data_IF_545982333878
#
_entry.id   IF_545982333878
#
_cell.length_a   1.000
_cell.length_b   1.000
_cell.length_c   1.000
_cell.angle_alpha   90.00
_cell.angle_beta   90.00
_cell.angle_gamma   90.00
#
_symmetry.space_group_name_H-M   'P 1'
#
loop_
_entity.id
_entity.type
_entity.pdbx_description
1 polymer ?
#
# COMPACT_ATOMS: atom_id res chain seq x y z
N UNK A 1 -17.88 9.11 -12.10
CA UNK A 1 -17.25 7.39 -11.43
C UNK A 1 -16.06 7.94 -11.21
N UNK A 2 -15.38 7.37 -10.13
CA UNK A 2 -14.07 7.09 -9.55
C UNK A 2 -13.80 5.79 -9.77
N UNK A 3 -12.72 4.64 -10.10
CA UNK A 3 -12.10 3.97 -10.59
C UNK A 3 -11.02 3.49 -9.66
N UNK A 4 -10.55 2.63 -8.97
CA UNK A 4 -9.29 2.49 -8.54
C UNK A 4 -9.10 0.68 -8.51
N UNK A 5 -7.85 -0.01 -8.66
CA UNK A 5 -7.27 -1.09 -8.29
C UNK A 5 -7.03 -1.21 -7.16
N UNK A 6 -7.83 -1.86 -6.08
CA UNK A 6 -7.41 -1.81 -5.02
C UNK A 6 -7.93 -2.91 -4.02
N UNK A 7 -7.61 -3.76 -2.99
CA UNK A 7 -8.06 -4.89 -2.43
C UNK A 7 -8.40 -4.33 -0.53
N UNK A 8 -7.87 -3.52 -0.62
CA UNK A 8 -7.64 -2.76 0.84
C UNK A 8 -8.61 -1.90 1.24
N UNK A 9 -7.75 -1.08 2.42
CA UNK A 9 -7.82 0.51 2.80
C UNK A 9 -7.85 1.38 2.08
N UNK A 10 -7.24 1.77 0.99
CA UNK A 10 -7.77 2.62 0.00
C UNK A 10 -8.86 2.51 -0.43
N UNK A 11 -9.81 0.96 -1.17
CA UNK A 11 -10.93 0.76 -1.67
C UNK A 11 -11.96 1.21 -0.55
N UNK A 12 -11.72 0.94 0.72
CA UNK A 12 -13.08 0.86 1.79
C UNK A 12 -12.77 3.14 1.72
N UNK A 13 -12.02 3.76 1.73
CA UNK A 13 -11.73 5.13 2.80
C UNK A 13 -12.44 5.61 0.88
N UNK A 14 -11.85 5.03 -0.06
CA UNK A 14 -12.14 5.44 -1.40
C UNK A 14 -13.65 5.56 -1.35
N UNK A 15 -14.66 4.47 -0.70
CA UNK A 15 -15.70 3.80 -1.30
C UNK A 15 -16.74 5.14 -0.23
N UNK A 16 -16.51 5.44 1.03
CA UNK A 16 -16.72 5.97 1.92
C UNK A 16 -16.73 7.38 1.54
N UNK A 17 -15.57 8.08 1.10
CA UNK A 17 -15.47 9.57 0.61
C UNK A 17 -16.55 9.63 -0.66
N UNK A 18 -16.51 8.46 -1.77
CA UNK A 18 -17.38 8.81 -2.72
C UNK A 18 -18.84 8.73 -1.97
N UNK A 19 -19.09 8.01 -1.42
CA UNK A 19 -20.42 8.22 -0.54
C UNK A 19 -20.43 9.20 -0.34
N UNK A 20 -20.12 9.84 0.45
CA UNK A 20 -20.29 11.00 1.24
C UNK A 20 -20.56 12.41 0.33
N UNK A 21 -19.40 12.40 -0.50
CA UNK A 21 -19.58 13.47 -1.89
C UNK A 21 -20.46 13.03 -2.97
N UNK A 22 -21.80 12.18 -3.02
CA UNK A 22 -21.96 11.51 -4.19
C UNK A 22 -21.50 10.98 -5.30
N UNK A 23 -20.33 10.75 -5.44
CA UNK A 23 -19.68 9.88 -6.54
C UNK A 23 -19.98 8.15 -6.73
N UNK A 24 -20.30 7.78 -7.62
CA UNK A 24 -20.27 6.80 -7.97
C UNK A 24 -18.51 6.17 -7.75
N UNK A 25 -18.54 4.78 -7.25
CA UNK A 25 -17.09 4.43 -6.95
C UNK A 25 -17.06 2.92 -7.47
N UNK A 26 -16.11 2.61 -8.71
CA UNK A 26 -15.80 0.97 -8.92
C UNK A 26 -14.52 0.61 -7.98
N UNK A 27 -14.41 -0.23 -7.99
CA UNK A 27 -12.99 -0.85 -7.25
C UNK A 27 -13.11 -2.34 -8.15
N UNK A 28 -11.68 -2.50 -8.44
CA UNK A 28 -11.67 -3.19 -9.22
C UNK A 28 -10.34 -4.63 -8.42
N UNK A 29 -10.53 -5.81 -7.89
CA UNK A 29 -10.44 -5.85 -6.99
C UNK A 29 -9.67 -8.15 -7.01
N UNK A 30 -8.47 -8.03 -6.63
CA UNK A 30 -8.37 -9.96 -7.01
C UNK A 30 -9.74 -10.89 -6.29
N UNK A 31 -10.01 -11.70 -7.19
CA UNK A 31 -10.88 -12.16 -6.59
C UNK A 31 -10.74 -12.97 -5.44
N UNK A 32 -9.06 -13.51 -5.06
CA UNK A 32 -8.58 -14.17 -3.57
C UNK A 32 -8.88 -13.17 -2.35
N UNK A 33 -9.04 -12.08 -2.80
CA UNK A 33 -8.54 -10.79 -1.31
C UNK A 33 -10.04 -10.83 -0.50
N UNK A 34 -10.32 -10.35 0.65
CA UNK A 34 -10.90 -10.30 1.44
C UNK A 34 -12.36 -10.09 1.04
N UNK A 35 -13.08 -11.46 1.84
CA UNK A 35 -14.72 -11.45 1.58
C UNK A 35 -15.20 -9.66 2.17
N UNK A 36 -14.93 -9.41 3.42
CA UNK A 36 -15.21 -8.58 4.01
C UNK A 36 -15.08 -7.60 3.41
N UNK A 37 -14.04 -7.39 2.79
CA UNK A 37 -13.66 -6.10 2.66
C UNK A 37 -14.71 -5.81 1.28
N UNK A 38 -15.27 -6.67 0.61
CA UNK A 38 -15.72 -6.47 -0.42
C UNK A 38 -17.18 -6.08 -0.14
N UNK A 39 -17.83 -6.55 0.97
CA UNK A 39 -19.12 -6.24 1.42
C UNK A 39 -19.29 -4.71 2.34
N UNK A 40 -18.37 -4.54 2.58
CA UNK A 40 -17.66 -3.20 3.26
C UNK A 40 -17.96 -1.98 2.29
N UNK A 41 -17.18 -2.45 1.37
CA UNK A 41 -16.91 -1.36 -0.13
C UNK A 41 -18.42 -1.81 -0.85
N UNK A 42 -19.20 -2.60 -0.64
CA UNK A 42 -20.65 -2.81 -1.32
C UNK A 42 -21.65 -1.80 -0.44
N UNK A 43 -21.88 -1.99 0.73
CA UNK A 43 -22.12 -1.27 1.74
C UNK A 43 -21.92 0.15 1.86
N UNK A 44 -20.89 0.68 1.39
CA UNK A 44 -20.78 2.03 1.27
C UNK A 44 -21.27 2.37 -0.30
N UNK A 45 -21.47 1.72 -0.97
CA UNK A 45 -22.03 1.97 -2.30
C UNK A 45 -21.49 1.60 -3.74
N UNK A 46 -20.46 1.36 -3.59
CA UNK A 46 -19.39 0.90 -4.23
C UNK A 46 -19.73 -0.38 -5.03
N UNK A 47 -19.26 -0.03 -6.45
CA UNK A 47 -19.30 -1.53 -7.42
C UNK A 47 -17.87 -2.42 -7.65
N UNK A 48 -17.92 -3.33 -7.15
CA UNK A 48 -16.71 -4.34 -6.92
C UNK A 48 -16.48 -5.36 -8.11
N UNK A 49 -15.27 -4.97 -8.81
CA UNK A 49 -15.07 -5.80 -9.78
C UNK A 49 -14.13 -6.67 -9.68
N UNK A 50 -14.64 -8.28 -10.01
CA UNK A 50 -13.17 -8.99 -9.35
C UNK A 50 -12.78 -9.50 -10.74
N UNK A 51 -10.97 -9.64 -10.24
CA UNK A 51 -10.04 -10.06 -11.57
C UNK A 51 -9.15 -11.35 -11.62
N UNK A 52 -9.27 -12.33 -12.74
CA UNK A 52 -8.86 -13.36 -11.87
C UNK A 52 -7.35 -13.19 -10.94
N UNK A 53 -7.13 -14.61 -10.15
CA UNK A 53 -6.26 -14.27 -9.21
C UNK A 53 -4.73 -15.08 -10.00
N UNK A 54 -4.88 -15.69 -11.09
CA UNK A 54 -3.66 -15.55 -12.54
C UNK A 54 -2.73 -14.04 -12.67
N UNK A 55 -3.88 -12.74 -13.11
CA UNK A 55 -3.36 -11.98 -13.39
C UNK A 55 -2.88 -10.68 -12.30
N UNK A 56 -2.96 -11.32 -11.01
CA UNK A 56 -2.13 -10.68 -10.20
C UNK A 56 -2.82 -9.01 -9.77
N UNK A 57 -2.13 -8.51 -9.05
CA UNK A 57 -2.23 -7.18 -8.99
C UNK A 57 -1.87 -6.37 -10.02
N UNK A 58 -1.33 -6.71 -11.08
CA UNK A 58 -0.89 -6.20 -12.69
C UNK A 58 -2.71 -6.18 -13.31
N UNK A 59 -2.68 -7.63 -13.43
CA UNK A 59 -4.42 -7.50 -13.90
C UNK A 59 -5.37 -6.90 -12.82
N UNK A 60 -5.39 -6.45 -11.64
CA UNK A 60 -6.15 -5.59 -11.47
C UNK A 60 -6.45 -4.12 -11.98
N UNK A 61 -4.76 -3.32 -11.97
CA UNK A 61 -4.52 -2.28 -11.97
C UNK A 61 -5.20 -1.75 -13.72
N UNK A 62 -4.65 -2.96 -14.62
CA UNK A 62 -5.33 -2.96 -16.20
C UNK A 62 -6.68 -2.87 -16.38
N UNK A 63 -7.35 -3.36 -15.19
CA UNK A 63 -8.88 -3.67 -15.70
C UNK A 63 -9.23 -2.13 -15.09
N UNK A 64 -8.30 -1.53 -14.35
CA UNK A 64 -9.23 -0.16 -13.19
C UNK A 64 -8.88 0.66 -15.16
N UNK A 65 -7.80 0.68 -15.12
CA UNK A 65 -7.21 1.43 -16.73
C UNK A 65 -7.83 1.35 -17.64
N UNK A 66 -8.51 -0.01 -18.35
CA UNK A 66 -9.33 -0.08 -19.19
C UNK A 66 -10.76 0.27 -19.15
N UNK A 67 -11.27 0.24 -17.85
CA UNK A 67 -12.36 0.97 -17.59
C UNK A 67 -12.81 2.18 -17.32
N UNK A 68 -11.53 2.83 -16.76
CA UNK A 68 -11.21 4.36 -17.09
C UNK A 68 -11.34 4.97 -18.46
N UNK A 69 -10.27 3.86 -19.22
CA UNK A 69 -10.66 4.64 -20.44
C UNK A 69 -11.72 4.78 -21.33
N UNK A 70 -11.95 3.27 -21.29
CA UNK A 70 -13.59 3.03 -21.99
C UNK A 70 -14.94 4.12 -21.32
N UNK A 71 -14.76 4.12 -20.01
CA UNK A 71 -15.87 4.79 -19.76
C UNK A 71 -16.18 6.67 -19.57
N UNK A 72 -15.02 7.64 -19.74
CA UNK A 72 -13.96 8.09 -18.96
C UNK A 72 -14.36 8.83 -17.55
N UNK A 73 -13.67 7.63 -17.01
CA UNK A 73 -13.65 7.62 -15.30
C UNK A 73 -12.69 8.24 -14.94
N UNK A 74 -12.32 8.66 -13.55
CA UNK A 74 -11.49 9.20 -13.13
C UNK A 74 -11.10 8.06 -12.26
N UNK A 75 -9.73 7.74 -12.82
CA UNK A 75 -8.65 6.52 -12.02
C UNK A 75 -7.99 6.93 -11.22
N UNK A 76 -8.37 6.90 -9.57
CA UNK A 76 -7.47 7.55 -8.83
C UNK A 76 -5.73 7.31 -8.57
N UNK A 77 -5.53 6.09 -9.20
CA UNK A 77 -3.91 5.57 -9.21
C UNK A 77 -3.20 5.58 -7.92
N UNK A 78 -3.65 4.43 -7.16
CA UNK A 78 -2.65 4.45 -5.79
C UNK A 78 -1.30 4.35 -5.96
N UNK A 79 -0.94 4.04 -6.82
CA UNK A 79 0.71 3.52 -7.42
C UNK A 79 1.32 3.98 -7.80
N UNK A 80 0.73 5.28 -8.56
CA UNK A 80 1.31 6.31 -9.15
C UNK A 80 0.87 7.92 -8.48
N UNK A 81 -0.18 8.07 -7.88
CA UNK A 81 -0.06 9.34 -7.74
C UNK A 81 0.62 9.99 -6.94
N UNK A 82 1.12 11.08 -6.49
CA UNK A 82 1.95 11.86 -5.94
C UNK A 82 1.03 12.10 -4.13
N UNK A 83 0.12 12.77 -4.66
CA UNK A 83 -0.85 12.26 -3.37
C UNK A 83 -0.52 11.77 -2.27
N UNK A 84 -0.49 10.51 -2.59
CA UNK A 84 -0.28 9.20 -1.68
C UNK A 84 1.10 9.40 -0.51
N UNK A 85 2.37 9.90 -0.89
CA UNK A 85 3.57 10.33 -0.52
C UNK A 85 3.42 10.90 -0.04
N UNK A 86 2.53 12.28 -0.71
CA UNK A 86 2.36 13.75 0.18
C UNK A 86 1.87 13.73 1.26
N UNK A 87 1.07 13.07 1.13
CA UNK A 87 0.27 12.87 2.78
C UNK A 87 0.71 12.40 3.73
N UNK A 88 1.86 11.68 3.55
CA UNK A 88 2.34 10.95 4.46
C UNK A 88 3.81 12.52 4.87
N UNK A 89 4.18 12.94 4.36
CA UNK A 89 5.18 14.07 4.29
C UNK A 89 4.39 15.08 5.15
N UNK A 90 3.15 15.37 4.94
CA UNK A 90 2.61 16.53 5.31
C UNK A 90 2.18 16.06 6.71
N UNK A 91 1.64 14.60 7.21
CA UNK A 91 1.23 14.36 7.86
C UNK A 91 1.90 12.92 9.15
N UNK A 92 2.23 11.77 8.64
CA UNK A 92 2.47 10.54 9.20
C UNK A 92 3.74 11.09 9.73
N UNK A 93 4.95 11.93 8.93
CA UNK A 93 6.30 12.22 9.24
C UNK A 93 5.86 12.94 10.64
N UNK A 94 5.11 14.02 10.12
CA UNK A 94 5.51 15.27 11.51
C UNK A 94 4.86 14.60 12.77
N UNK A 95 4.07 13.41 12.79
CA UNK A 95 3.47 12.72 13.93
C UNK A 95 4.93 12.08 14.65
N UNK A 96 5.37 11.66 13.88
CA UNK A 96 6.42 10.54 14.67
C UNK A 96 7.50 11.70 14.76
N UNK A 97 8.06 12.54 13.86
CA UNK A 97 8.60 13.58 14.52
C UNK A 97 8.52 14.24 15.99
N UNK A 98 6.92 14.13 16.30
CA UNK A 98 6.27 15.29 17.44
C UNK A 98 6.63 14.07 18.54
N UNK A 99 6.41 13.22 18.12
CA UNK A 99 6.16 11.73 19.10
C UNK A 99 7.73 11.30 19.57
N UNK A 100 8.55 11.77 19.35
CA UNK A 100 9.95 11.09 19.31
C UNK A 100 10.58 12.46 19.74
N UNK A 101 9.82 13.75 19.76
CA UNK A 101 10.85 14.64 20.09
C UNK A 101 11.26 14.74 21.86
N UNK A 102 12.22 15.15 21.51
CA UNK A 102 13.69 14.94 22.58
C UNK A 102 14.04 12.81 22.64
N UNK A 103 13.76 11.95 22.05
CA UNK A 103 14.26 10.93 22.66
C UNK A 103 14.81 10.56 20.80
N UNK A 104 15.62 9.74 20.76
CA UNK A 104 16.08 9.08 19.77
C UNK A 104 15.59 8.15 18.84
N UNK A 105 15.77 8.61 17.59
CA UNK A 105 14.94 7.80 16.24
C UNK A 105 16.18 7.32 15.41
N UNK A 106 16.81 5.90 15.25
CA UNK A 106 18.24 5.55 15.10
C UNK A 106 17.18 4.37 13.60
N UNK A 107 15.86 4.10 13.66
CA UNK A 107 15.55 3.46 12.74
C UNK A 107 14.21 3.62 12.63
N UNK A 108 13.76 3.49 11.19
CA UNK A 108 12.35 3.39 10.64
C UNK A 108 12.11 2.39 9.85
N UNK A 109 11.65 1.52 10.09
CA UNK A 109 11.26 -0.15 9.46
C UNK A 109 9.81 0.03 9.03
N UNK A 110 9.80 -0.16 7.58
CA UNK A 110 8.42 -0.38 7.39
C UNK A 110 8.27 -1.46 5.80
N UNK A 111 6.81 -1.73 6.14
CA UNK A 111 6.55 -2.65 4.81
C UNK A 111 6.04 -1.85 3.61
N UNK A 112 5.88 -2.64 2.60
CA UNK A 112 5.24 -1.60 1.19
C UNK A 112 4.24 -2.51 0.62
N UNK A 113 3.15 -1.64 0.56
CA UNK A 113 2.07 -2.33 -0.44
C UNK A 113 2.48 -0.61 -1.57
N UNK A 114 1.50 0.34 -1.43
CA UNK A 114 2.27 0.93 -2.72
C UNK A 114 3.40 2.14 -2.37
N UNK A 115 3.94 1.82 -1.31
CA UNK A 115 5.44 2.45 -0.77
C UNK A 115 4.96 3.99 -0.78
N UNK A 116 3.67 4.52 -0.64
CA UNK A 116 3.33 6.02 0.05
C UNK A 116 4.00 6.30 1.37
N UNK A 117 3.83 5.33 2.07
CA UNK A 117 4.05 5.69 3.65
C UNK A 117 5.80 6.16 3.97
N UNK A 118 6.63 4.60 3.01
CA UNK A 118 8.28 4.42 3.61
C UNK A 118 8.73 5.24 2.17
N UNK A 119 8.43 6.11 2.14
CA UNK A 119 8.67 7.04 0.49
C UNK A 119 8.15 8.23 1.21
N UNK A 120 7.17 8.83 1.34
CA UNK A 120 6.97 10.48 1.86
C UNK A 120 7.32 10.45 3.65
N UNK A 121 7.51 9.49 4.43
CA UNK A 121 7.90 9.41 5.76
C UNK A 121 9.59 9.62 5.85
N UNK A 122 9.54 8.97 5.16
CA UNK A 122 11.46 8.41 4.73
C UNK A 122 12.46 9.82 4.23
N UNK A 123 11.86 10.60 3.39
CA UNK A 123 11.98 11.59 2.94
C UNK A 123 12.63 12.74 3.53
N UNK A 124 10.99 12.69 4.86
CA UNK A 124 11.20 13.66 5.84
C UNK A 124 11.92 13.36 6.68
N UNK A 125 11.68 11.91 7.27
CA UNK A 125 12.42 11.81 8.23
C UNK A 125 14.21 11.70 8.20
N UNK A 126 14.66 11.75 6.52
CA UNK A 126 16.25 11.83 6.27
C UNK A 126 16.74 13.15 6.32
N UNK A 127 15.71 14.34 6.12
CA UNK A 127 16.02 15.81 6.16
C UNK A 127 15.78 15.82 7.88
N UNK A 128 15.39 15.60 8.88
CA UNK A 128 15.03 16.01 9.93
C UNK A 128 15.87 15.03 10.71
N UNK A 129 16.61 14.13 10.23
CA UNK A 129 17.02 12.82 11.37
C UNK A 129 18.34 12.25 10.55
N UNK A 130 19.57 13.18 10.08
CA UNK A 130 20.28 12.62 8.60
C UNK A 130 20.96 11.14 8.82
N UNK A 131 21.12 10.47 10.35
CA UNK A 131 21.83 9.31 10.61
C UNK A 131 20.65 8.07 10.70
N UNK A 132 19.44 8.56 10.38
CA UNK A 132 18.43 7.67 10.91
C UNK A 132 18.31 6.72 9.59
N UNK A 133 18.38 5.46 9.98
CA UNK A 133 17.98 4.26 8.78
C UNK A 133 16.91 4.34 8.52
N UNK A 134 16.41 3.84 7.23
CA UNK A 134 15.04 3.15 6.81
C UNK A 134 15.34 2.27 6.42
N UNK A 135 14.15 0.78 6.84
CA UNK A 135 14.80 -0.04 6.73
C UNK A 135 13.44 -0.93 5.86
N UNK A 136 13.45 -0.96 4.60
CA UNK A 136 12.45 -1.80 3.83
C UNK A 136 12.35 -3.33 4.26
N UNK A 137 11.01 -3.36 4.27
CA UNK A 137 10.60 -4.83 4.60
C UNK A 137 9.80 -5.83 3.64
N UNK A 138 10.47 -6.65 2.92
CA UNK A 138 9.54 -7.42 1.97
C UNK A 138 9.05 -9.02 2.46
N UNK A 139 8.39 -9.89 1.98
CA UNK A 139 7.90 -10.98 2.01
C UNK A 139 9.38 -11.83 1.73
N UNK A 140 10.08 -12.78 1.67
CA UNK A 140 10.70 -13.38 1.24
C UNK A 140 10.47 -14.05 -0.09
N UNK A 141 9.06 -13.98 0.04
CA UNK A 141 8.82 -15.09 -1.95
C UNK A 141 8.35 -13.84 -2.69
N UNK A 142 8.45 -12.53 -2.17
CA UNK A 142 8.33 -11.37 -3.55
C UNK A 142 9.16 -9.92 -3.05
N UNK A 143 10.23 -10.34 -2.89
CA UNK A 143 11.46 -9.50 -2.25
C UNK A 143 11.49 -8.74 -3.73
N UNK A 144 11.06 -8.11 -4.27
CA UNK A 144 11.31 -7.41 -5.65
C UNK A 144 12.29 -6.22 -5.45
N UNK A 145 12.58 -5.86 -4.23
CA UNK A 145 13.17 -4.45 -4.36
C UNK A 145 15.27 -5.31 -3.70
N UNK A 146 14.99 -6.24 -2.91
CA UNK A 146 16.30 -7.31 -3.14
C UNK A 146 16.72 -7.82 -4.40
N UNK A 147 15.81 -7.31 -5.48
CA UNK A 147 16.19 -8.50 -6.76
C UNK A 147 15.52 -9.72 -7.58
N UNK A 148 14.89 -10.33 -6.40
CA UNK A 148 14.15 -11.05 -7.01
C UNK A 148 12.87 -11.58 -7.72
N UNK A 149 12.92 -13.02 -8.31
CA UNK A 149 11.52 -12.57 -8.93
C UNK A 149 10.03 -12.66 -7.81
N UNK A 150 9.20 -12.25 -8.06
CA UNK A 150 7.90 -12.49 -7.39
C UNK A 150 7.05 -13.74 -7.40
N UNK A 151 7.05 -14.23 -6.36
CA UNK A 151 6.12 -15.37 -5.48
C UNK A 151 4.64 -15.24 -4.54
N UNK A 152 3.77 -16.18 -4.83
CA UNK A 152 2.82 -15.59 -3.76
C UNK A 152 2.98 -15.99 -2.24
N UNK A 153 2.75 -15.10 -1.79
CA UNK A 153 2.77 -14.66 -0.10
C UNK A 153 1.69 -14.20 0.56
N UNK A 154 1.59 -14.81 1.44
CA UNK A 154 0.60 -14.54 2.91
C UNK A 154 0.18 -13.11 2.58
N UNK A 155 1.08 -12.48 3.08
CA UNK A 155 1.51 -11.16 3.82
C UNK A 155 0.55 -10.20 2.78
N UNK A 156 -1.24 -10.07 2.74
CA UNK A 156 -2.22 -9.78 2.02
C UNK A 156 -1.80 -7.57 2.47
N UNK A 157 -2.04 -7.77 1.30
CA UNK A 157 -1.70 -5.97 0.54
C UNK A 157 0.09 -5.60 0.72
N UNK A 158 1.12 -6.25 0.80
CA UNK A 158 2.48 -6.00 0.68
C UNK A 158 2.72 -6.63 -0.55
N UNK A 159 3.69 -5.85 -1.13
CA UNK A 159 4.48 -5.94 -2.17
C UNK A 159 3.63 -6.67 -3.47
N UNK A 160 3.21 -5.83 -4.21
CA UNK A 160 2.79 -6.25 -5.45
C UNK A 160 3.72 -7.13 -6.36
N UNK A 161 3.00 -7.95 -7.52
CA UNK A 161 3.68 -8.14 -8.61
C UNK A 161 4.80 -7.04 -9.11
N UNK A 162 4.66 -6.13 -8.72
CA UNK A 162 5.43 -4.72 -9.38
C UNK A 162 6.09 -4.15 -8.44
N UNK A 163 6.87 -3.06 -8.50
CA UNK A 163 7.40 -2.22 -8.10
C UNK A 163 6.66 -0.71 -8.00
N UNK A 164 5.90 -0.31 -7.31
CA UNK A 164 5.19 0.85 -7.18
C UNK A 164 6.09 2.28 -8.01
N UNK A 165 5.50 2.97 -8.72
CA UNK A 165 5.84 4.46 -9.05
C UNK A 165 6.11 5.38 -8.46
N UNK A 166 5.34 5.47 -7.31
CA UNK A 166 5.39 6.66 -6.12
C UNK A 166 6.35 6.28 -5.08
N UNK A 167 7.18 5.05 -5.21
CA UNK A 167 8.17 4.37 -4.73
C UNK A 167 9.18 5.17 -4.75
N UNK A 168 9.89 6.19 -3.73
CA UNK A 168 11.38 6.61 -4.03
C UNK A 168 12.35 5.38 -2.74
N UNK A 169 12.72 4.77 -4.26
CA UNK A 169 14.34 3.78 -3.95
C UNK A 169 15.41 3.99 -2.62
N UNK A 170 15.47 5.28 -3.28
CA UNK A 170 16.75 6.16 -3.05
C UNK A 170 16.57 6.63 -1.18
N UNK A 171 15.19 6.49 -0.59
CA UNK A 171 15.74 6.91 0.45
C UNK A 171 15.75 5.56 1.83
N UNK A 172 15.46 4.04 1.10
CA UNK A 172 16.00 3.26 1.92
C UNK A 172 17.15 2.66 1.67
N UNK A 173 17.62 2.60 3.25
CA UNK A 173 19.06 2.50 3.03
C UNK A 173 19.68 0.87 3.39
N UNK A 174 17.84 -0.26 3.43
CA UNK A 174 18.57 -1.37 3.49
C UNK A 174 17.12 -2.07 3.35
N UNK A 175 17.06 -3.14 2.83
CA UNK A 175 15.62 -4.34 2.29
C UNK A 175 16.29 -5.26 3.03
N UNK A 176 14.79 -5.86 4.10
CA UNK A 176 15.31 -7.18 4.57
C UNK A 176 13.99 -8.13 4.25
N UNK A 177 14.08 -9.16 3.99
CA UNK A 177 13.38 -10.07 3.45
C UNK A 177 12.74 -11.19 4.37
N UNK A 178 11.46 -11.20 4.74
CA UNK A 178 10.85 -11.90 6.09
C UNK A 178 9.71 -12.82 5.47
N UNK A 179 10.16 -14.10 5.80
CA UNK A 179 9.52 -15.14 5.85
C UNK A 179 8.28 -15.12 6.25
N UNK A 180 7.08 -15.68 5.62
CA UNK A 180 5.86 -15.68 5.73
C UNK A 180 5.24 -16.20 7.12
N UNK A 181 6.01 -17.31 7.52
CA UNK A 181 5.84 -18.11 9.06
C UNK A 181 6.43 -17.21 10.13
N UNK A 182 7.62 -16.73 9.86
CA UNK A 182 8.52 -15.49 10.56
C UNK A 182 7.57 -14.68 11.03
N UNK A 183 7.01 -13.70 10.00
CA UNK A 183 5.98 -12.99 10.57
C UNK A 183 4.79 -13.24 11.05
N UNK A 184 3.92 -14.38 11.16
CA UNK A 184 2.87 -14.90 11.92
C UNK A 184 3.25 -14.77 13.00
N UNK A 185 4.12 -15.94 13.33
CA UNK A 185 4.75 -16.52 14.48
C UNK A 185 5.37 -15.26 15.20
N UNK A 186 6.07 -14.11 14.52
CA UNK A 186 6.46 -12.67 15.84
C UNK A 186 5.08 -11.92 15.62
N UNK A 187 3.92 -11.96 14.93
CA UNK A 187 2.82 -11.37 15.46
C UNK A 187 2.31 -11.55 16.38
N UNK A 188 1.86 -13.25 16.11
CA UNK A 188 1.21 -14.06 17.88
C UNK A 188 1.97 -13.78 18.97
N UNK A 189 2.97 -13.90 18.67
CA UNK A 189 4.20 -13.61 20.00
C UNK A 189 4.13 -12.61 20.97
N UNK A 190 3.94 -11.05 20.01
CA UNK A 190 3.51 -9.63 20.32
C UNK A 190 2.27 -9.65 21.04
N UNK A 191 1.67 -10.45 20.23
CA UNK A 191 0.28 -10.10 20.66
C UNK A 191 -0.01 -10.48 22.54
N UNK A 192 0.78 -11.67 22.28
CA UNK A 192 0.80 -12.17 24.34
C UNK A 192 1.58 -11.63 24.93
N UNK A 193 2.49 -10.74 24.48
CA UNK A 193 2.69 -10.07 25.86
C UNK A 193 2.64 -8.92 26.38
#
# INVERSE_FOLDING_TARGET
TVVEATSGNTGIALAMVCAAKGYPFVATMVETFSVERRKLMKALGAKVILTPAADKATGMVQKAEQLAEKNGWFLARQFESEANPEYHRNTTAAEILRDFAGHGLDYFISGYGTGGTITGVGEVLKVARPNIKIIGTEPSGAALLGGQPWQPHKIQGWTPDFIPKVMNREVIDQVIPVDDVVARDTSLALARE
#
